data_IF_746140686008
#
_entry.id   IF_746140686008
#
_cell.length_a   1.000
_cell.length_b   1.000
_cell.length_c   1.000
_cell.angle_alpha   90.00
_cell.angle_beta   90.00
_cell.angle_gamma   90.00
#
_symmetry.space_group_name_H-M   'P 1'
#
loop_
_entity.id
_entity.type
_entity.pdbx_description
1 polymer ?
#
# COMPACT_ATOMS: atom_id res chain seq x y z
N UNK A 1 -20.85 29.30 21.77
CA UNK A 1 -20.11 27.93 21.69
C UNK A 1 -19.19 27.38 23.50
N UNK A 2 -19.73 26.31 24.33
CA UNK A 2 -19.20 25.43 25.23
C UNK A 2 -17.68 25.02 25.52
N UNK A 3 -17.08 25.46 26.08
CA UNK A 3 -15.16 24.94 25.71
C UNK A 3 -15.00 23.32 25.62
N UNK A 4 -15.75 22.55 26.09
CA UNK A 4 -15.63 21.27 25.36
C UNK A 4 -16.00 20.94 24.18
N UNK A 5 -16.66 21.54 23.55
CA UNK A 5 -17.17 21.39 22.07
C UNK A 5 -16.07 22.42 21.19
N UNK A 6 -15.61 22.95 21.50
CA UNK A 6 -14.27 23.36 20.88
C UNK A 6 -13.03 22.49 20.99
N UNK A 7 -12.95 22.19 22.34
CA UNK A 7 -11.53 20.93 22.00
C UNK A 7 -12.34 19.65 21.64
N UNK A 8 -13.09 19.26 21.87
CA UNK A 8 -13.21 18.32 20.46
C UNK A 8 -13.52 18.40 19.27
N UNK A 9 -13.62 19.49 19.21
CA UNK A 9 -13.51 20.08 17.35
C UNK A 9 -12.01 20.39 17.06
N UNK A 10 -11.04 20.70 17.96
CA UNK A 10 -9.62 20.70 17.76
C UNK A 10 -9.22 19.16 17.79
N UNK A 11 -10.02 18.13 18.23
CA UNK A 11 -9.47 16.81 18.63
C UNK A 11 -9.55 16.16 17.69
N UNK A 12 -10.98 16.23 16.96
CA UNK A 12 -11.55 15.77 15.56
C UNK A 12 -10.67 16.24 14.12
N UNK A 13 -10.12 17.31 14.26
CA UNK A 13 -9.75 17.96 13.04
C UNK A 13 -8.41 17.15 12.86
N UNK A 14 -7.96 17.05 14.23
CA UNK A 14 -6.49 17.03 14.25
C UNK A 14 -6.21 14.68 13.81
N UNK A 15 -7.49 14.64 14.20
CA UNK A 15 -7.62 12.79 14.20
C UNK A 15 -7.83 12.88 12.33
N UNK A 16 -8.50 13.64 11.75
CA UNK A 16 -9.22 13.61 10.33
C UNK A 16 -7.67 13.89 10.06
N UNK A 17 -7.00 14.74 9.58
CA UNK A 17 -5.77 15.22 9.44
C UNK A 17 -4.90 14.25 9.37
N UNK A 18 -4.60 13.31 10.84
CA UNK A 18 -3.74 12.35 11.05
C UNK A 18 -3.73 11.09 10.02
N UNK A 19 -5.16 10.81 9.94
CA UNK A 19 -5.85 9.60 8.87
C UNK A 19 -5.49 9.54 7.73
N UNK A 20 -6.03 10.90 7.44
CA UNK A 20 -5.18 11.65 6.10
C UNK A 20 -3.88 10.98 5.77
N UNK A 21 -2.81 11.41 6.21
CA UNK A 21 -1.26 11.18 6.33
C UNK A 21 -1.42 9.44 6.30
N UNK A 22 -1.91 9.13 6.99
CA UNK A 22 -1.88 7.62 6.94
C UNK A 22 -2.62 6.57 6.14
N UNK A 23 -3.12 7.10 5.67
CA UNK A 23 -3.71 6.64 3.94
C UNK A 23 -2.86 7.13 2.96
N UNK A 24 -2.04 8.31 2.90
CA UNK A 24 -0.80 8.40 2.01
C UNK A 24 -0.45 7.91 1.68
N UNK A 25 0.28 6.92 3.01
CA UNK A 25 1.13 6.04 3.31
C UNK A 25 0.84 4.32 2.87
N UNK A 26 -0.35 4.15 3.71
CA UNK A 26 -1.30 2.99 2.91
C UNK A 26 -0.92 2.69 1.62
N UNK A 27 -1.38 3.85 1.30
CA UNK A 27 -1.91 4.01 -0.30
C UNK A 27 -0.26 3.35 -1.08
N UNK A 28 0.38 4.58 -1.02
CA UNK A 28 1.88 4.85 -1.19
C UNK A 28 2.75 3.43 -1.33
N UNK A 29 2.99 2.71 0.51
CA UNK A 29 3.20 1.44 0.29
C UNK A 29 2.71 -0.05 -0.26
N UNK A 30 1.53 0.25 -0.40
CA UNK A 30 0.57 -0.70 -0.86
C UNK A 30 0.63 -1.00 -2.48
N UNK A 31 0.76 0.30 -3.20
CA UNK A 31 0.74 0.08 -4.89
C UNK A 31 2.47 -0.22 -4.76
N UNK A 32 3.30 0.62 -3.77
CA UNK A 32 4.56 -0.35 -4.22
C UNK A 32 4.65 -1.29 -3.92
N UNK A 33 4.40 -2.33 -2.73
CA UNK A 33 4.26 -3.53 -2.65
C UNK A 33 3.78 -4.16 -3.47
N UNK A 34 2.29 -3.91 -4.28
CA UNK A 34 1.80 -4.67 -5.19
C UNK A 34 2.41 -4.99 -6.32
N UNK A 35 2.97 -3.68 -6.97
CA UNK A 35 4.04 -3.76 -8.02
C UNK A 35 5.19 -4.55 -7.89
N UNK A 36 5.94 -4.49 -6.56
CA UNK A 36 6.92 -5.57 -6.55
C UNK A 36 6.79 -7.05 -6.14
N UNK A 37 5.74 -6.81 -5.98
CA UNK A 37 4.93 -8.69 -5.82
C UNK A 37 4.42 -8.99 -7.27
N UNK A 38 3.78 -8.65 -8.04
CA UNK A 38 3.20 -8.71 -9.22
C UNK A 38 4.11 -9.12 -10.06
N UNK A 39 5.34 -8.15 -10.25
CA UNK A 39 7.00 -8.68 -10.81
C UNK A 39 7.68 -9.53 -10.28
N UNK A 40 8.02 -9.87 -8.98
CA UNK A 40 8.41 -11.51 -8.54
C UNK A 40 7.62 -12.56 -9.16
N UNK A 41 6.40 -12.21 -9.04
CA UNK A 41 5.74 -13.52 -9.28
C UNK A 41 5.27 -13.93 -10.88
N UNK A 42 6.00 -12.63 -12.05
CA UNK A 42 6.01 -12.88 -13.01
C UNK A 42 7.07 -13.37 -13.36
N UNK A 43 8.07 -12.69 -12.97
CA UNK A 43 9.81 -13.57 -13.04
C UNK A 43 9.86 -15.19 -12.46
N UNK A 44 9.19 -15.49 -11.92
CA UNK A 44 9.07 -16.80 -11.38
C UNK A 44 8.50 -17.44 -11.69
N UNK A 45 7.53 -16.73 -12.62
CA UNK A 45 6.34 -18.06 -13.57
C UNK A 45 7.14 -18.40 -14.67
N UNK A 46 7.90 -17.13 -15.50
CA UNK A 46 8.53 -18.09 -16.61
C UNK A 46 9.48 -18.85 -16.27
N UNK A 47 10.48 -18.74 -15.01
CA UNK A 47 11.69 -19.65 -15.04
C UNK A 47 11.44 -20.88 -14.62
N UNK A 48 10.15 -20.59 -14.12
CA UNK A 48 9.43 -22.14 -13.19
C UNK A 48 9.17 -23.24 -13.91
N UNK A 49 8.59 -22.47 -15.67
CA UNK A 49 7.59 -23.12 -16.23
C UNK A 49 8.96 -24.00 -17.36
N UNK A 50 8.66 -25.71 -16.91
CA UNK A 50 9.23 -26.81 -17.48
C UNK A 50 9.42 -26.69 -19.12
N UNK A 51 8.20 -25.61 -20.01
CA UNK A 51 8.45 -25.87 -21.30
C UNK A 51 9.59 -24.49 -21.75
N UNK A 52 9.74 -23.46 -21.11
CA UNK A 52 10.51 -22.29 -21.00
C UNK A 52 11.81 -22.90 -21.25
N UNK A 53 12.18 -23.46 -20.34
CA UNK A 53 13.13 -24.84 -20.52
C UNK A 53 14.05 -25.48 -21.48
N UNK A 54 12.70 -25.87 -22.03
CA UNK A 54 12.56 -27.50 -22.72
C UNK A 54 13.69 -26.47 -24.53
N UNK A 55 14.36 -25.79 -24.52
CA UNK A 55 14.96 -24.97 -25.41
C UNK A 55 16.69 -25.44 -25.12
N UNK A 56 17.10 -25.39 -23.98
CA UNK A 56 18.58 -25.86 -23.39
C UNK A 56 18.86 -27.29 -23.32
N UNK A 57 18.42 -27.93 -24.74
CA UNK A 57 19.07 -29.51 -24.96
C UNK A 57 19.97 -29.14 -26.03
#
# INVERSE_FOLDING_TARGET
MSRKAAESEVYMDFFNSAVGVLQTLVIALGAGLGIWGAINLMEGYGNDNPGANAHVR
#
